data_IF_671119246673
#
_entry.id   IF_671119246673
#
_cell.length_a   1.000
_cell.length_b   1.000
_cell.length_c   1.000
_cell.angle_alpha   90.00
_cell.angle_beta   90.00
_cell.angle_gamma   90.00
#
_symmetry.space_group_name_H-M   'P 1'
#
loop_
_entity.id
_entity.type
_entity.pdbx_description
1 polymer ?
#
# COMPACT_ATOMS: atom_id res chain seq x y z
N UNK A 1 15.97 -4.96 -3.79
CA UNK A 1 15.25 -4.55 -2.87
C UNK A 1 13.94 -4.22 -2.68
N UNK A 2 12.98 -4.80 -2.15
CA UNK A 2 11.29 -4.05 -2.47
C UNK A 2 11.15 -2.60 -1.99
N UNK A 3 10.81 -1.92 -2.93
CA UNK A 3 10.85 -0.82 -1.88
C UNK A 3 9.18 -0.66 -1.50
N UNK A 4 9.04 -0.41 0.12
CA UNK A 4 7.52 -0.77 0.67
C UNK A 4 6.97 0.85 0.98
N UNK A 5 5.63 0.84 1.58
CA UNK A 5 4.88 2.09 1.55
C UNK A 5 5.39 2.10 2.80
N UNK A 6 5.26 3.61 3.59
CA UNK A 6 4.99 4.09 4.83
C UNK A 6 4.06 4.06 5.16
N UNK A 7 3.85 4.57 6.39
CA UNK A 7 2.39 4.62 6.76
C UNK A 7 2.12 5.85 6.84
N UNK A 8 3.45 7.19 6.41
CA UNK A 8 2.49 8.62 6.00
C UNK A 8 2.42 8.69 4.64
N UNK A 9 2.90 7.59 3.54
CA UNK A 9 2.51 7.41 2.31
C UNK A 9 1.22 7.15 2.19
N UNK A 10 0.57 6.13 2.87
CA UNK A 10 -0.63 5.60 3.07
C UNK A 10 -1.41 6.87 3.45
N UNK A 11 -1.45 7.46 5.03
CA UNK A 11 -2.20 8.53 5.11
C UNK A 11 -1.99 9.45 4.18
N UNK A 12 -1.40 9.87 3.50
CA UNK A 12 -1.37 10.77 2.42
C UNK A 12 -2.23 10.32 0.99
N UNK A 13 -2.18 9.12 1.03
CA UNK A 13 -3.42 8.60 0.04
C UNK A 13 -4.33 8.50 0.40
N UNK A 14 -5.03 8.17 1.77
CA UNK A 14 -6.40 8.03 2.24
C UNK A 14 -6.35 9.27 2.60
N UNK A 15 -5.97 10.48 2.37
CA UNK A 15 -6.46 11.73 2.50
C UNK A 15 -7.06 12.10 1.20
N UNK A 16 -5.86 11.88 0.07
CA UNK A 16 -5.94 12.45 -1.48
C UNK A 16 -7.51 11.39 -1.57
N UNK A 17 -7.78 10.34 -1.58
CA UNK A 17 -8.87 9.34 -1.73
C UNK A 17 -10.42 10.33 -0.73
N UNK A 18 -10.34 10.76 -0.08
CA UNK A 18 -11.20 11.21 1.17
C UNK A 18 -11.35 12.42 0.35
N UNK A 19 -10.44 13.28 0.22
CA UNK A 19 -10.83 14.65 -0.36
C UNK A 19 -11.39 14.65 -1.91
N UNK A 20 -10.93 13.75 -2.73
CA UNK A 20 -11.30 13.41 -4.22
C UNK A 20 -12.88 13.25 -4.43
N UNK A 21 -13.49 12.12 -3.28
CA UNK A 21 -13.96 11.05 -3.82
C UNK A 21 -15.29 11.05 -2.64
N UNK A 22 -15.26 12.11 -1.28
CA UNK A 22 -15.88 12.44 -0.57
C UNK A 22 -15.72 10.76 0.89
N UNK A 23 -16.49 11.23 1.91
CA UNK A 23 -16.00 10.07 2.84
C UNK A 23 -15.30 10.96 4.10
N UNK A 24 -15.04 10.14 5.29
CA UNK A 24 -14.49 10.79 6.48
C UNK A 24 -13.03 10.67 6.81
N UNK A 25 -12.67 11.25 6.87
CA UNK A 25 -11.20 11.12 7.62
C UNK A 25 -11.00 10.49 8.89
N UNK A 26 -10.00 10.08 9.15
CA UNK A 26 -9.71 9.45 10.44
C UNK A 26 -9.36 8.02 10.65
N UNK A 27 -8.23 7.48 11.24
CA UNK A 27 -7.88 6.28 11.54
C UNK A 27 -8.53 5.68 12.62
N UNK A 28 -9.40 4.56 12.01
CA UNK A 28 -9.75 3.49 13.12
C UNK A 28 -8.75 2.97 13.88
N UNK A 29 -8.31 2.17 13.65
CA UNK A 29 -7.19 1.49 14.45
C UNK A 29 -5.61 1.38 14.08
N UNK A 30 -5.19 2.68 14.45
CA UNK A 30 -3.53 2.34 13.75
C UNK A 30 -2.67 1.21 13.62
N UNK A 31 -2.78 0.30 14.44
CA UNK A 31 -2.40 -1.17 14.99
C UNK A 31 -2.39 -1.52 13.98
N UNK A 32 -4.04 -2.20 13.10
CA UNK A 32 -4.52 -2.67 11.66
C UNK A 32 -3.69 -1.88 10.35
N UNK A 33 -3.09 -0.63 10.26
CA UNK A 33 -2.50 0.03 9.47
C UNK A 33 -1.37 -0.46 9.78
N UNK A 34 -0.56 -0.42 10.80
CA UNK A 34 0.92 -0.80 10.90
C UNK A 34 0.98 -2.38 10.49
N UNK A 35 -0.02 -3.24 10.85
CA UNK A 35 -0.12 -4.68 10.53
C UNK A 35 -0.40 -4.50 8.88
N UNK A 36 -1.18 -3.97 8.31
CA UNK A 36 -1.21 -4.11 6.88
C UNK A 36 0.17 -3.69 5.78
N UNK A 37 0.50 -3.01 6.61
CA UNK A 37 2.29 -2.62 6.30
C UNK A 37 3.44 -3.23 6.29
N UNK A 38 2.82 -4.16 7.17
CA UNK A 38 4.19 -4.82 7.67
C UNK A 38 3.92 -6.42 7.07
N UNK A 39 2.65 -7.01 6.98
CA UNK A 39 2.33 -8.01 6.34
C UNK A 39 3.09 -8.65 5.06
N UNK A 40 3.13 -8.02 3.68
CA UNK A 40 4.29 -8.24 2.58
C UNK A 40 5.66 -7.99 3.05
N UNK A 41 6.24 -7.89 4.25
CA UNK A 41 7.47 -7.80 4.62
C UNK A 41 7.93 -8.98 5.21
N UNK A 42 6.75 -9.64 5.98
CA UNK A 42 7.18 -10.91 6.75
C UNK A 42 8.28 -12.27 5.96
N UNK A 43 8.21 -12.43 4.60
CA UNK A 43 9.06 -13.17 4.17
C UNK A 43 8.23 -14.37 3.50
N UNK A 44 6.57 -14.52 3.82
CA UNK A 44 6.02 -15.42 3.57
C UNK A 44 5.34 -15.43 2.20
N UNK A 45 5.64 -14.52 1.45
CA UNK A 45 5.30 -14.67 0.44
C UNK A 45 6.09 -14.83 -0.70
N UNK A 46 5.73 -16.03 -1.71
CA UNK A 46 6.40 -16.31 -3.12
C UNK A 46 7.43 -15.73 -4.09
N UNK A 47 5.78 -14.20 -4.20
CA UNK A 47 6.10 -13.09 -5.32
C UNK A 47 5.74 -11.71 -4.80
N UNK A 48 5.77 -10.94 -5.90
CA UNK A 48 5.08 -9.35 -5.86
C UNK A 48 3.51 -9.33 -5.43
N UNK A 49 2.82 -10.30 -6.63
CA UNK A 49 1.63 -10.42 -6.66
C UNK A 49 1.23 -10.48 -5.55
N UNK A 50 1.60 -11.45 -4.85
CA UNK A 50 1.02 -12.32 -3.33
C UNK A 50 1.16 -11.32 -2.33
N UNK A 51 2.54 -10.83 -2.20
CA UNK A 51 3.13 -9.32 -1.37
C UNK A 51 1.82 -8.38 -1.72
N UNK A 52 1.40 -7.90 -3.03
CA UNK A 52 0.49 -6.64 -3.10
C UNK A 52 -0.58 -7.20 -2.37
N UNK A 53 -0.99 -8.41 -3.31
CA UNK A 53 -2.63 -9.03 -2.20
C UNK A 53 -2.89 -8.98 -0.91
N UNK A 54 -1.62 -9.40 0.06
CA UNK A 54 -2.10 -9.04 1.14
C UNK A 54 -1.80 -7.92 1.46
N UNK A 55 -1.28 -6.91 1.33
CA UNK A 55 -1.29 -5.68 1.45
C UNK A 55 -2.65 -4.88 1.09
N UNK A 56 -3.33 -5.69 0.07
CA UNK A 56 -4.56 -4.88 -0.43
C UNK A 56 -6.15 -5.61 0.22
N UNK A 57 -5.80 -6.62 0.71
CA UNK A 57 -6.46 -7.30 1.63
C UNK A 57 -6.36 -6.91 2.61
N UNK A 58 -5.24 -6.42 3.59
CA UNK A 58 -5.36 -6.18 5.39
C UNK A 58 -5.84 -4.73 4.95
N UNK A 59 -5.37 -3.53 4.48
CA UNK A 59 -5.95 -2.48 4.02
C UNK A 59 -7.52 -2.28 3.64
N UNK A 60 -8.24 -3.48 2.67
CA UNK A 60 -9.24 -3.41 2.36
C UNK A 60 -10.30 -4.09 3.50
N UNK A 61 -9.91 -4.93 3.80
CA UNK A 61 -10.77 -6.15 5.34
C UNK A 61 -10.37 -5.87 6.66
N UNK A 62 -8.59 -5.50 7.41
CA UNK A 62 -9.31 -5.15 8.07
C UNK A 62 -9.62 -3.57 8.64
N UNK A 63 -10.09 -2.83 7.49
CA UNK A 63 -10.84 -1.39 7.56
C UNK A 63 -9.75 -0.82 9.07
N UNK A 64 -8.69 -0.16 8.78
CA UNK A 64 -7.81 0.47 9.48
C UNK A 64 -8.13 1.75 9.15
N UNK A 65 -9.24 2.15 8.44
CA UNK A 65 -9.88 3.75 8.74
C UNK A 65 -11.40 3.70 8.86
N UNK A 66 -11.59 4.79 9.07
CA UNK A 66 -13.09 4.77 9.22
C UNK A 66 -13.93 4.80 8.33
N UNK A 67 -13.32 5.36 6.95
CA UNK A 67 -13.75 5.14 5.80
C UNK A 67 -12.77 4.95 5.17
N UNK A 68 -13.18 4.79 3.30
CA UNK A 68 -12.10 4.96 2.59
C UNK A 68 -11.00 3.92 2.25
N UNK A 69 -11.53 3.06 2.98
CA UNK A 69 -10.48 1.90 3.43
C UNK A 69 -10.16 0.85 2.35
N UNK A 70 -11.65 0.65 0.91
CA UNK A 70 -11.23 -0.10 -0.18
C UNK A 70 -10.71 0.70 -1.42
N UNK A 71 -10.51 2.11 -1.20
CA UNK A 71 -10.18 3.50 -2.08
C UNK A 71 -8.76 3.57 -1.73
N UNK A 72 -8.22 3.37 -0.47
CA UNK A 72 -7.43 3.40 -0.06
C UNK A 72 -6.13 1.93 0.06
N UNK A 73 -6.73 0.81 -0.18
CA UNK A 73 -6.08 -0.26 -0.51
C UNK A 73 -5.71 -0.38 -2.11
N UNK A 74 -6.67 0.54 -2.75
CA UNK A 74 -6.19 0.34 -4.39
C UNK A 74 -5.01 1.45 -4.51
N UNK A 75 -4.92 2.18 -4.01
CA UNK A 75 -3.86 3.24 -4.27
C UNK A 75 -2.93 2.99 -3.78
N UNK A 76 -2.64 2.04 -2.79
CA UNK A 76 -1.43 1.78 -1.77
C UNK A 76 -1.21 0.90 -2.77
N UNK A 77 -1.68 -0.45 -3.57
CA UNK A 77 -1.23 -1.33 -4.24
C UNK A 77 -0.69 -1.25 -5.36
N UNK A 78 -1.29 -0.20 -5.82
CA UNK A 78 -1.13 0.20 -7.48
C UNK A 78 0.70 1.23 -6.98
N UNK A 79 0.54 2.19 -6.42
CA UNK A 79 1.40 2.98 -6.20
C UNK A 79 2.94 1.30 -5.20
N UNK A 80 2.43 0.49 -4.64
CA UNK A 80 3.28 -0.15 -4.36
C UNK A 80 4.05 -0.70 -5.37
N UNK A 81 3.24 -1.48 -6.49
CA UNK A 81 3.34 -2.39 -7.91
C UNK A 81 4.19 -1.54 -8.51
N UNK A 82 4.15 -0.26 -8.87
CA UNK A 82 4.31 0.67 -9.41
C UNK A 82 6.28 1.04 -9.09
N UNK A 83 6.50 1.04 -7.84
CA UNK A 83 7.38 1.56 -7.09
C UNK A 83 8.38 0.00 -7.65
N UNK A 84 8.02 -1.20 -7.10
CA UNK A 84 8.80 -2.43 -7.60
C UNK A 84 8.67 -2.67 -9.32
N UNK A 85 8.52 -1.64 -10.44
CA UNK A 85 8.29 -2.00 -11.62
C UNK A 85 9.42 -0.51 -12.19
N UNK A 86 9.36 0.53 -11.39
CA UNK A 86 10.47 1.78 -11.66
C UNK A 86 11.98 1.08 -10.85
N UNK A 87 11.89 0.05 -10.21
CA UNK A 87 13.03 -0.23 -9.47
C UNK A 87 13.90 -1.47 -10.25
N UNK A 88 12.59 -2.16 -11.00
CA UNK A 88 13.10 -3.37 -11.96
C UNK A 88 13.35 -2.94 -13.50
N UNK A 89 12.92 -1.52 -14.11
CA UNK A 89 13.77 -1.11 -15.39
C UNK A 89 14.95 -0.04 -15.13
N UNK A 90 14.86 0.91 -13.84
CA UNK A 90 16.44 1.66 -13.60
C UNK A 90 17.60 0.80 -13.78
N UNK A 91 17.59 -0.63 -13.45
CA UNK A 91 18.88 -1.77 -13.32
C UNK A 91 19.25 -1.83 -14.79
N UNK A 92 17.74 -1.30 -16.01
CA UNK A 92 18.47 -1.85 -17.07
C UNK A 92 19.15 -1.18 -18.40
N UNK A 93 19.37 0.56 -17.52
CA UNK A 93 20.10 1.54 -18.32
C UNK A 93 21.49 1.87 -18.13
N UNK A 94 21.94 1.29 -17.38
CA UNK A 94 23.74 0.81 -17.22
C UNK A 94 24.62 0.26 -17.76
N UNK A 95 24.00 -0.63 -18.81
CA UNK A 95 24.65 -1.66 -19.34
C UNK A 95 24.80 -1.60 -21.29
N UNK A 96 25.07 -0.23 -20.69
CA UNK A 96 25.61 0.17 -22.34
C UNK A 96 26.86 0.82 -22.62
#
# INVERSE_FOLDING_TARGET
MRDYLTVAEVLAMHADQIERYGGSHGIRDPGLLEAALFRPQTGYYADLIEEAAALWESLSQNHPFIDGNKRTAFAATDTFSRHQWRSSHSRRSTDV
#
